data_IF_196796275282
#
_entry.id   IF_196796275282
#
_cell.length_a   1.000
_cell.length_b   1.000
_cell.length_c   1.000
_cell.angle_alpha   90.00
_cell.angle_beta   90.00
_cell.angle_gamma   90.00
#
_symmetry.space_group_name_H-M   'P 1'
#
loop_
_entity.id
_entity.type
_entity.pdbx_description
1 polymer ?
#
# COMPACT_ATOMS: atom_id res chain seq x y z
N UNK A 1 21.96 12.86 1.99
CA UNK A 1 20.38 12.22 2.36
C UNK A 1 21.01 10.94 2.05
N UNK A 2 21.53 10.03 3.19
CA UNK A 2 21.98 8.95 3.57
C UNK A 2 20.90 8.06 3.19
N UNK A 3 19.81 8.27 3.93
CA UNK A 3 18.63 7.17 3.78
C UNK A 3 16.75 7.69 3.31
N UNK A 4 16.31 6.95 3.16
CA UNK A 4 14.62 7.79 2.74
C UNK A 4 13.84 7.24 4.06
N UNK A 5 13.36 8.49 4.39
CA UNK A 5 12.22 8.35 5.25
C UNK A 5 11.01 7.15 4.83
N UNK A 6 10.34 7.45 3.43
CA UNK A 6 9.58 6.42 3.01
C UNK A 6 10.16 6.30 1.44
N UNK A 7 9.24 5.05 1.13
CA UNK A 7 9.35 4.48 -0.40
C UNK A 7 7.99 3.78 -0.23
N UNK A 8 6.81 4.69 -1.20
CA UNK A 8 5.66 3.92 -1.91
C UNK A 8 5.96 2.93 -3.38
N UNK A 9 5.13 1.79 -3.00
CA UNK A 9 4.96 1.41 -4.34
C UNK A 9 3.67 2.71 -5.33
N UNK A 10 4.26 2.69 -6.11
CA UNK A 10 2.95 3.87 -7.33
C UNK A 10 2.19 2.74 -8.27
N UNK A 11 0.63 2.90 -7.34
CA UNK A 11 -0.08 2.44 -8.48
C UNK A 11 -1.60 3.24 -8.33
N UNK A 12 -2.65 2.90 -8.91
CA UNK A 12 -4.42 3.35 -8.76
C UNK A 12 -4.70 2.21 -8.59
N UNK A 13 -5.16 1.27 -9.46
CA UNK A 13 -5.80 -0.10 -9.14
C UNK A 13 -4.88 -1.27 -9.03
N UNK A 14 -5.31 -1.98 -8.32
CA UNK A 14 -4.29 -3.65 -8.10
C UNK A 14 -4.67 -4.60 -8.65
N UNK A 15 -4.38 -5.41 -9.69
CA UNK A 15 -5.08 -6.66 -10.27
C UNK A 15 -4.45 -7.89 -9.42
N UNK A 16 -5.21 -8.95 -9.18
CA UNK A 16 -4.99 -10.60 -8.50
C UNK A 16 -3.29 -10.60 -8.60
N UNK A 17 -3.29 -10.62 -10.06
CA UNK A 17 -1.54 -10.84 -10.37
C UNK A 17 -0.89 -10.05 -9.95
N UNK A 18 -1.06 -8.77 -9.80
CA UNK A 18 -0.49 -7.54 -9.53
C UNK A 18 0.23 -7.86 -7.88
N UNK A 19 -0.81 -7.86 -7.18
CA UNK A 19 -0.90 -8.10 -5.73
C UNK A 19 -0.03 -9.17 -5.44
N UNK A 20 -0.37 -10.28 -6.10
CA UNK A 20 -0.06 -11.70 -5.82
C UNK A 20 2.28 -11.29 -5.91
N UNK A 21 2.53 -10.88 -6.98
CA UNK A 21 3.59 -10.74 -6.99
C UNK A 21 4.67 -9.80 -6.44
N UNK A 22 3.94 -8.57 -5.41
CA UNK A 22 4.11 -7.61 -5.01
C UNK A 22 4.85 -9.12 -3.47
N UNK A 23 3.21 -8.96 -3.37
CA UNK A 23 3.18 -10.05 -2.06
C UNK A 23 3.97 -11.04 -2.01
N UNK A 24 4.24 -11.65 -2.87
CA UNK A 24 5.37 -12.96 -2.76
C UNK A 24 6.39 -13.29 -2.00
N UNK A 25 6.76 -14.60 -1.68
CA UNK A 25 8.05 -14.70 -1.05
C UNK A 25 9.26 -13.96 -2.54
N UNK A 26 10.08 -13.41 -2.00
CA UNK A 26 11.05 -12.75 -2.93
C UNK A 26 9.95 -11.51 -3.92
N UNK A 27 9.17 -11.34 -3.62
CA UNK A 27 8.30 -10.22 -4.10
C UNK A 27 8.76 -8.68 -4.32
N UNK A 28 8.19 -8.03 -4.87
CA UNK A 28 8.51 -6.47 -4.74
C UNK A 28 8.48 -6.04 -3.31
N UNK A 29 7.69 -6.51 -2.25
CA UNK A 29 7.29 -6.26 -1.00
C UNK A 29 8.85 -6.75 -0.25
N UNK A 30 9.74 -8.03 -0.13
CA UNK A 30 10.36 -8.11 0.24
C UNK A 30 11.68 -7.16 0.04
N UNK A 31 11.50 -6.69 -1.15
CA UNK A 31 13.11 -6.45 -1.70
C UNK A 31 12.56 -4.89 -0.91
N UNK A 32 11.57 -4.54 -0.58
CA UNK A 32 11.77 -3.30 -0.10
C UNK A 32 11.83 -3.52 1.64
N UNK A 33 11.40 -4.44 2.41
CA UNK A 33 12.03 -4.68 3.51
C UNK A 33 13.21 -5.41 3.28
N UNK A 34 13.94 -5.86 2.44
CA UNK A 34 15.54 -5.77 2.83
C UNK A 34 16.19 -4.34 2.81
N UNK A 35 15.62 -3.60 1.79
CA UNK A 35 16.25 -2.26 1.99
C UNK A 35 15.69 -1.57 3.30
N UNK A 36 14.97 -1.19 4.06
CA UNK A 36 14.50 -1.32 5.53
C UNK A 36 15.22 -1.83 6.02
N UNK A 37 15.77 -2.72 6.38
CA UNK A 37 16.36 -3.61 6.97
C UNK A 37 18.04 -3.51 6.56
N UNK A 38 18.37 -3.04 5.69
CA UNK A 38 19.90 -2.51 5.52
C UNK A 38 19.67 -1.05 5.68
N UNK A 39 18.81 -0.32 6.39
CA UNK A 39 18.82 0.77 6.86
C UNK A 39 18.72 1.72 5.88
N UNK A 40 18.46 1.81 4.52
CA UNK A 40 17.99 2.67 3.27
C UNK A 40 17.41 3.06 3.55
N UNK A 41 15.98 2.43 3.97
CA UNK A 41 14.60 2.73 3.94
C UNK A 41 14.24 3.15 5.29
N UNK A 42 13.24 3.68 6.02
CA UNK A 42 12.77 3.29 7.00
C UNK A 42 11.16 3.20 7.05
N UNK A 43 10.12 2.95 6.28
CA UNK A 43 8.86 2.95 5.87
C UNK A 43 8.85 2.65 4.57
N UNK A 44 7.98 1.68 4.49
CA UNK A 44 7.03 1.23 2.67
C UNK A 44 6.15 1.45 3.25
N UNK A 45 5.40 2.24 2.00
CA UNK A 45 4.12 2.09 1.61
C UNK A 45 3.40 1.83 0.46
N UNK A 46 2.25 2.22 -0.26
CA UNK A 46 1.72 2.04 -1.50
C UNK A 46 0.90 3.37 -1.46
N UNK A 47 -0.09 3.54 -2.90
CA UNK A 47 -0.44 4.79 -2.94
C UNK A 47 -1.85 3.97 -4.23
N UNK A 48 -2.86 4.57 -3.78
CA UNK A 48 -4.02 4.01 -5.19
C UNK A 48 -5.11 5.22 -5.02
N UNK A 49 -5.70 4.90 -6.40
CA UNK A 49 -7.03 5.80 -6.43
C UNK A 49 -7.94 5.44 -6.20
N UNK A 50 -7.74 4.61 -5.88
CA UNK A 50 -9.62 3.92 -5.74
C UNK A 50 -9.10 2.68 -4.70
N UNK A 51 -10.76 2.43 -4.46
CA UNK A 51 -10.57 0.69 -3.32
C UNK A 51 -10.89 -0.19 -4.16
N UNK A 52 -10.02 -1.37 -3.87
CA UNK A 52 -9.97 -2.72 -4.68
C UNK A 52 -9.94 -3.92 -3.72
N UNK A 53 -10.35 -5.03 -4.59
CA UNK A 53 -9.98 -6.33 -3.77
C UNK A 53 -8.35 -6.10 -3.41
N UNK A 54 -7.01 -5.70 -4.62
CA UNK A 54 -5.87 -6.08 -4.00
C UNK A 54 -5.48 -5.12 -3.07
N UNK A 55 -5.62 -3.34 -3.03
CA UNK A 55 -5.80 -2.68 -1.76
C UNK A 55 -6.34 -3.05 -0.61
N UNK A 56 -7.19 -4.15 -0.58
CA UNK A 56 -7.88 -4.65 0.92
C UNK A 56 -6.40 -5.97 1.18
N UNK A 57 -5.92 -6.53 0.08
CA UNK A 57 -5.06 -7.26 0.69
C UNK A 57 -3.42 -6.91 0.80
N UNK A 58 -3.10 -5.69 0.45
CA UNK A 58 -2.05 -5.34 0.74
C UNK A 58 -2.55 -4.43 2.35
N UNK A 59 -3.55 -3.92 2.61
CA UNK A 59 -3.85 -3.37 4.02
C UNK A 59 -3.92 -4.89 4.66
N UNK A 60 -4.67 -5.82 4.46
CA UNK A 60 -4.81 -6.93 5.60
C UNK A 60 -3.41 -8.12 5.41
N UNK A 61 -2.28 -7.61 4.60
CA UNK A 61 -1.09 -8.01 4.68
C UNK A 61 -0.80 -7.77 5.99
N UNK A 62 -0.75 -6.32 6.65
CA UNK A 62 -0.08 -6.00 7.16
C UNK A 62 1.82 -5.70 7.40
N UNK A 63 1.71 -5.23 6.29
CA UNK A 63 3.14 -5.39 5.43
C UNK A 63 3.69 -4.17 5.41
N UNK A 64 2.95 -3.03 5.29
CA UNK A 64 2.64 -1.82 4.74
C UNK A 64 2.78 -1.08 5.70
N UNK A 65 3.59 -0.02 6.10
CA UNK A 65 3.53 0.79 7.15
C UNK A 65 2.95 2.54 6.61
N UNK A 66 2.10 2.83 5.53
CA UNK A 66 1.40 3.64 4.85
C UNK A 66 0.50 3.44 3.92
N UNK A 67 -0.73 4.04 3.58
CA UNK A 67 -1.34 3.84 2.43
C UNK A 67 -1.22 5.19 2.16
N UNK A 68 -1.36 5.85 0.73
CA UNK A 68 -1.73 7.42 0.57
C UNK A 68 -2.73 6.97 -0.53
N UNK A 69 -3.92 7.72 -0.19
CA UNK A 69 -5.25 7.59 -0.72
C UNK A 69 -5.55 8.96 -1.23
N UNK A 70 -6.53 8.67 -2.35
CA UNK A 70 -7.28 10.00 -3.04
C UNK A 70 -8.37 9.99 -2.12
N UNK A 71 -8.31 11.73 -1.29
CA UNK A 71 -9.13 11.26 -0.25
C UNK A 71 -9.78 13.08 -0.07
N UNK A 72 -10.77 13.41 -0.19
CA UNK A 72 -11.37 14.88 -0.52
C UNK A 72 -12.96 14.92 -0.03
N UNK A 73 -13.49 16.35 -0.15
CA UNK A 73 -14.77 16.37 0.09
C UNK A 73 -15.52 15.73 -1.36
N UNK A 74 -15.34 15.24 -2.08
CA UNK A 74 -15.82 14.92 -3.58
C UNK A 74 -15.45 13.00 -3.48
N UNK A 75 -14.36 12.58 -2.95
CA UNK A 75 -13.87 11.32 -3.22
C UNK A 75 -13.99 10.89 -1.09
N UNK A 76 -14.81 10.38 -0.85
CA UNK A 76 -14.98 10.29 0.01
C UNK A 76 -15.30 8.27 0.53
N UNK A 77 -14.89 7.71 -0.71
CA UNK A 77 -15.21 6.14 -0.54
C UNK A 77 -13.85 5.45 0.15
N UNK A 78 -12.74 5.96 0.61
CA UNK A 78 -11.77 5.41 1.54
C UNK A 78 -12.72 5.52 3.39
N UNK A 79 -13.36 6.74 3.19
CA UNK A 79 -13.92 7.00 4.60
C UNK A 79 -15.55 5.79 4.99
N UNK A 80 -15.99 5.29 3.68
CA UNK A 80 -16.89 4.78 3.67
C UNK A 80 -17.32 3.60 4.86
N UNK A 81 -17.92 4.26 5.77
CA UNK A 81 -18.05 3.65 7.08
C UNK A 81 -19.24 2.44 6.69
N UNK A 82 -20.49 2.57 6.51
CA UNK A 82 -21.74 2.29 6.16
C UNK A 82 -21.69 1.25 5.17
N UNK A 83 -20.58 0.92 4.37
CA UNK A 83 -20.76 -0.04 3.33
C UNK A 83 -18.73 -0.62 3.72
N UNK A 84 -19.44 -1.93 3.12
CA UNK A 84 -17.87 -3.00 2.96
C UNK A 84 -16.73 -2.36 2.25
N UNK A 85 -17.03 -1.08 1.65
CA UNK A 85 -16.43 -0.32 0.56
C UNK A 85 -15.20 0.19 1.04
N UNK A 86 -15.34 0.81 2.11
CA UNK A 86 -13.81 1.73 2.79
C UNK A 86 -12.84 1.25 3.24
N UNK A 87 -11.93 2.00 3.17
CA UNK A 87 -10.57 1.18 3.51
C UNK A 87 -9.96 2.09 4.86
N UNK A 88 -10.45 3.00 5.14
CA UNK A 88 -10.25 3.45 6.56
C UNK A 88 -11.02 3.18 7.75
N UNK A 89 -10.82 2.22 8.40
CA UNK A 89 -11.12 1.35 9.29
C UNK A 89 -10.68 1.47 10.98
#
# INVERSE_FOLDING_TARGET
MDNLDLIQIHGSSYSDEMTSSILSEGGLLAELEALRDEGLVRFNGFTTEDNNAGVYKFIRSGRFDSVQMTYNLLHQHPAEQTRPFGSMF
#
